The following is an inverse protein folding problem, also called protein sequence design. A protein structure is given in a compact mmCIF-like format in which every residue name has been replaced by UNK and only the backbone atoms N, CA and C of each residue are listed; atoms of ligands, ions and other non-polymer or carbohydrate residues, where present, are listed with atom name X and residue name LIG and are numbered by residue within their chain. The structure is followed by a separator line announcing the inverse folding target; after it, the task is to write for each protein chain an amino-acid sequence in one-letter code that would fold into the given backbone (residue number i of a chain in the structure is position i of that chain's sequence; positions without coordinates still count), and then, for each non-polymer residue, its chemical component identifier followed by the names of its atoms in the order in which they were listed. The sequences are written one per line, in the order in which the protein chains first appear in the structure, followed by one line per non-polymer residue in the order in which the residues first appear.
data_IF_795995781322
#
_entry.id   IF_795995781322
#
_cell.length_a   1.000
_cell.length_b   1.000
_cell.length_c   1.000
_cell.angle_alpha   90.00
_cell.angle_beta   90.00
_cell.angle_gamma   90.00
#
_symmetry.space_group_name_H-M   'P 1'
#
loop_
_entity.id
_entity.type
_entity.pdbx_description
1 polymer ?
#
# COMPACT_ATOMS: atom_id res chain seq x y z
N UNK A 1 -35.17 10.35 12.58
CA UNK A 1 -33.83 10.29 12.79
C UNK A 1 -33.36 10.05 11.53
N UNK A 2 -32.79 10.57 10.64
CA UNK A 2 -31.36 10.06 9.79
C UNK A 2 -30.35 10.05 10.09
N UNK A 3 -29.53 8.95 9.87
CA UNK A 3 -28.31 8.82 10.33
C UNK A 3 -27.63 8.19 9.23
N UNK A 4 -26.59 8.80 9.17
CA UNK A 4 -25.50 8.87 7.77
C UNK A 4 -23.92 7.71 8.58
N UNK A 5 -24.08 6.38 7.89
CA UNK A 5 -22.78 6.11 8.45
C UNK A 5 -21.61 5.90 7.65
N UNK A 6 -20.37 6.22 8.22
CA UNK A 6 -19.30 6.24 6.95
C UNK A 6 -19.06 7.00 5.82
N UNK A 7 -19.50 8.20 6.26
CA UNK A 7 -19.77 9.29 5.62
C UNK A 7 -18.73 9.48 4.52
N UNK A 8 -17.80 9.56 5.11
CA UNK A 8 -16.41 9.96 4.09
C UNK A 8 -16.45 9.30 2.65
N UNK A 9 -16.77 7.58 2.90
CA UNK A 9 -17.07 6.63 1.86
C UNK A 9 -18.16 7.07 1.12
N UNK A 10 -19.21 7.41 2.02
CA UNK A 10 -21.00 8.38 0.92
C UNK A 10 -19.97 8.94 0.19
N UNK A 11 -18.90 9.82 0.04
CA UNK A 11 -18.58 10.70 -0.92
C UNK A 11 -17.66 9.86 -1.95
N UNK A 12 -16.40 9.33 -1.31
CA UNK A 12 -15.69 8.73 -1.98
C UNK A 12 -16.29 7.59 -2.95
N UNK A 13 -17.15 6.65 -2.65
CA UNK A 13 -18.16 6.18 -3.39
C UNK A 13 -18.84 6.69 -3.98
N UNK A 14 -18.90 7.80 -4.18
CA UNK A 14 -19.84 8.53 -5.82
C UNK A 14 -21.46 8.43 -5.51
N UNK A 15 -21.81 8.54 -4.35
CA UNK A 15 -22.98 8.98 -3.30
C UNK A 15 -23.52 10.34 -3.45
N UNK A 16 -22.38 11.02 -3.54
CA UNK A 16 -22.67 12.57 -3.16
C UNK A 16 -24.10 12.74 -3.75
N UNK A 17 -24.28 12.60 -4.96
CA UNK A 17 -25.48 13.24 -5.61
C UNK A 17 -26.60 12.57 -4.53
N UNK A 18 -27.10 11.57 -4.10
CA UNK A 18 -27.88 10.98 -3.52
C UNK A 18 -27.97 11.26 -2.05
N UNK A 19 -27.02 11.69 -1.90
CA UNK A 19 -26.85 12.45 -0.39
C UNK A 19 -27.13 13.36 -0.32
N UNK A 20 -26.78 14.14 -1.07
CA UNK A 20 -27.22 15.71 -1.59
C UNK A 20 -28.62 15.76 -1.86
N UNK A 21 -29.45 14.56 -2.13
CA UNK A 21 -30.73 14.64 -2.57
C UNK A 21 -31.60 14.38 -1.18
N UNK A 22 -31.08 13.03 -0.55
CA UNK A 22 -31.81 12.77 0.49
C UNK A 22 -31.28 14.03 1.55
N UNK A 23 -30.49 14.49 2.09
CA UNK A 23 -29.83 16.04 2.55
C UNK A 23 -30.67 17.14 2.15
N UNK A 24 -31.28 17.79 0.95
CA UNK A 24 -32.53 18.45 0.62
C UNK A 24 -34.13 18.32 1.40
N UNK A 25 -34.24 17.21 1.81
CA UNK A 25 -35.40 16.75 1.95
C UNK A 25 -35.75 17.62 3.22
N UNK A 26 -37.08 18.00 3.00
CA UNK A 26 -37.68 19.20 3.63
C UNK A 26 -38.12 18.09 5.44
N UNK A 27 -37.52 17.20 5.79
CA UNK A 27 -37.40 16.49 6.87
C UNK A 27 -37.10 16.63 8.34
N UNK A 28 -38.30 16.76 9.08
CA UNK A 28 -38.14 17.15 10.61
C UNK A 28 -37.65 16.11 11.49
N UNK A 29 -36.38 15.92 11.16
CA UNK A 29 -35.46 14.92 11.51
C UNK A 29 -33.84 15.17 11.98
N UNK A 30 -33.91 14.59 13.58
CA UNK A 30 -32.56 14.71 13.80
C UNK A 30 -31.69 14.37 13.10
N UNK A 31 -30.72 14.91 12.34
CA UNK A 31 -29.39 14.22 11.52
C UNK A 31 -28.44 13.93 12.62
N UNK A 32 -27.79 12.88 12.62
CA UNK A 32 -26.30 12.60 12.44
C UNK A 32 -25.66 11.48 11.66
N UNK A 33 -24.07 12.05 11.19
CA UNK A 33 -23.40 11.49 10.22
C UNK A 33 -21.93 10.96 11.54
N UNK A 34 -22.03 9.75 10.98
CA UNK A 34 -20.90 9.09 11.59
C UNK A 34 -19.41 8.86 10.47
N UNK A 35 -18.11 9.24 10.65
CA UNK A 35 -17.26 9.16 9.38
C UNK A 35 -15.86 8.61 10.68
N UNK A 36 -15.06 7.65 10.03
CA UNK A 36 -13.91 7.42 10.26
C UNK A 36 -12.59 9.11 10.21
N UNK A 37 -13.15 9.32 8.81
CA UNK A 37 -12.15 10.33 8.40
C UNK A 37 -13.11 12.03 8.24
N UNK A 38 -12.28 13.08 8.17
CA UNK A 38 -13.22 14.29 8.32
C UNK A 38 -12.18 15.18 6.65
N UNK A 39 -12.57 15.29 5.93
CA UNK A 39 -11.74 15.74 4.34
C UNK A 39 -12.84 16.94 4.18
N UNK A 40 -12.10 17.57 3.29
CA UNK A 40 -12.03 18.93 2.98
C UNK A 40 -13.64 19.06 2.59
N UNK A 41 -14.06 18.33 1.59
CA UNK A 41 -15.78 17.70 0.59
C UNK A 41 -16.49 17.60 1.53
N UNK A 42 -16.34 16.74 2.91
CA UNK A 42 -17.09 16.30 3.97
C UNK A 42 -17.63 17.21 4.74
N UNK A 43 -16.37 18.19 5.07
CA UNK A 43 -17.01 19.25 5.76
C UNK A 43 -17.71 20.41 4.74
N UNK A 44 -17.60 20.52 3.61
CA UNK A 44 -18.35 21.38 3.23
C UNK A 44 -19.87 21.08 3.00
N UNK A 45 -19.93 19.95 3.09
CA UNK A 45 -21.20 19.10 3.09
C UNK A 45 -22.05 19.32 4.69
N UNK A 46 -21.33 18.93 5.46
CA UNK A 46 -21.72 19.08 6.92
C UNK A 46 -22.05 20.43 7.30
N UNK A 47 -21.32 21.93 6.87
CA UNK A 47 -21.54 23.00 6.95
C UNK A 47 -22.78 22.74 6.29
N UNK A 48 -23.31 23.07 4.94
CA UNK A 48 -24.24 23.47 4.43
C UNK A 48 -25.29 22.46 4.78
N UNK A 49 -25.67 21.38 4.93
CA UNK A 49 -27.16 20.58 5.98
C UNK A 49 -27.23 20.41 6.76
N UNK A 50 -26.07 20.56 8.22
CA UNK A 50 -25.62 20.59 9.30
C UNK A 50 -25.33 21.31 10.00
N UNK A 51 -25.44 22.82 9.44
CA UNK A 51 -24.20 23.91 10.16
C UNK A 51 -24.43 23.84 11.41
N UNK A 52 -25.32 23.50 12.09
CA UNK A 52 -25.58 23.82 13.44
C UNK A 52 -25.16 22.46 14.41
N UNK A 53 -24.97 21.50 13.93
CA UNK A 53 -24.26 20.11 13.99
C UNK A 53 -23.33 20.26 15.00
N UNK A 54 -23.10 19.73 16.24
CA UNK A 54 -22.37 19.51 17.68
C UNK A 54 -21.31 18.11 16.56
N UNK A 55 -19.94 18.61 16.83
CA UNK A 55 -18.69 18.01 16.45
C UNK A 55 -18.24 17.64 17.46
N UNK A 56 -18.44 15.74 17.82
CA UNK A 56 -17.45 15.14 18.79
C UNK A 56 -16.59 14.56 18.00
N UNK A 57 -15.24 14.57 18.36
CA UNK A 57 -14.15 13.56 17.71
C UNK A 57 -13.53 12.90 18.96
N UNK A 58 -14.15 11.74 18.49
CA UNK A 58 -13.35 10.61 19.31
C UNK A 58 -11.83 10.35 19.09
N UNK A 59 -11.40 10.63 18.24
CA UNK A 59 -10.19 9.99 18.08
C UNK A 59 -8.76 9.95 18.55
N UNK A 60 -9.05 11.02 19.57
CA UNK A 60 -7.94 10.95 20.51
C UNK A 60 -6.37 11.25 20.18
N UNK A 61 -6.32 11.47 18.98
CA UNK A 61 -4.64 11.82 18.35
C UNK A 61 -4.49 10.29 17.46
N UNK A 62 -5.55 9.33 17.48
CA UNK A 62 -4.99 8.11 16.54
C UNK A 62 -6.47 7.97 15.87
N UNK A 63 -6.10 7.57 14.73
CA UNK A 63 -7.14 7.05 13.45
C UNK A 63 -7.44 5.63 13.43
N UNK A 64 -6.52 5.00 13.80
CA UNK A 64 -6.25 3.43 13.93
C UNK A 64 -6.48 3.48 15.28
N UNK A 65 -7.08 1.98 15.51
CA UNK A 65 -6.91 1.62 17.08
C UNK A 65 -5.27 1.32 17.61
N UNK A 66 -5.20 1.63 18.66
CA UNK A 66 -3.57 1.82 18.93
C UNK A 66 -2.78 -0.10 19.10
N UNK A 67 -3.64 -0.75 18.98
CA UNK A 67 -3.26 -1.98 18.97
C UNK A 67 -2.66 -2.70 17.47
N UNK A 68 -3.24 -1.93 16.95
CA UNK A 68 -3.04 -2.28 15.21
C UNK A 68 -1.17 -2.20 14.84
N UNK A 69 -0.20 -2.77 14.35
CA UNK A 69 0.84 -3.17 13.92
C UNK A 69 0.41 -2.53 12.57
N UNK A 70 1.00 -1.71 11.71
CA UNK A 70 1.02 -1.05 10.46
C UNK A 70 2.58 -1.44 9.86
N UNK A 71 2.83 -2.49 8.28
CA UNK A 71 3.78 -2.90 7.98
C UNK A 71 4.24 -2.74 6.81
N UNK A 72 4.62 -1.63 5.98
CA UNK A 72 4.67 -1.95 4.10
C UNK A 72 5.85 -2.76 4.19
N UNK A 73 5.46 -3.59 2.88
CA UNK A 73 6.07 -4.96 2.72
C UNK A 73 6.29 -4.77 1.38
N UNK A 74 7.45 -4.85 1.23
CA UNK A 74 8.25 -5.04 0.00
C UNK A 74 7.92 -6.13 -0.67
N UNK A 75 7.19 -6.40 -1.91
CA UNK A 75 6.89 -7.68 -2.54
C UNK A 75 8.09 -7.60 -4.17
N UNK A 76 9.25 -6.96 -3.79
CA UNK A 76 9.71 -6.89 -5.01
C UNK A 76 9.45 -7.24 -6.44
N UNK A 77 9.60 -8.25 -7.23
CA UNK A 77 9.09 -8.67 -8.58
C UNK A 77 7.83 -9.50 -8.22
N UNK A 78 7.71 -10.33 -7.24
CA UNK A 78 6.21 -10.99 -7.71
C UNK A 78 4.99 -10.03 -7.73
N UNK A 79 4.34 -11.00 -8.55
CA UNK A 79 3.16 -10.83 -8.61
C UNK A 79 2.35 -10.56 -7.42
N UNK A 80 1.18 -9.62 -7.39
CA UNK A 80 0.81 -9.35 -5.84
C UNK A 80 -0.16 -11.22 -5.41
N UNK A 81 -0.81 -12.13 -6.48
CA UNK A 81 -0.98 -13.58 -6.34
C UNK A 81 0.30 -14.39 -5.90
N UNK A 82 1.14 -14.14 -6.29
CA UNK A 82 2.57 -14.82 -5.52
C UNK A 82 3.14 -14.64 -4.52
N UNK A 83 3.21 -13.02 -4.37
CA UNK A 83 3.37 -12.45 -2.81
C UNK A 83 2.34 -12.95 -1.79
N UNK A 84 1.00 -12.76 -1.98
CA UNK A 84 0.31 -12.93 -1.25
C UNK A 84 0.39 -14.74 -0.50
N UNK A 85 0.75 -16.01 -1.43
CA UNK A 85 0.51 -17.22 -1.19
C UNK A 85 2.25 -17.82 -0.45
N UNK A 86 2.90 -16.59 -0.71
CA UNK A 86 4.30 -16.49 0.08
C UNK A 86 4.23 -16.05 1.47
N UNK A 87 3.44 -15.15 1.35
CA UNK A 87 3.56 -14.35 2.51
C UNK A 87 2.23 -15.00 3.55
N UNK A 88 1.59 -15.91 2.85
CA UNK A 88 0.56 -17.01 3.73
C UNK A 88 1.30 -17.96 4.38
N UNK A 89 2.28 -18.71 3.64
CA UNK A 89 3.37 -19.43 3.93
C UNK A 89 4.30 -19.05 5.25
N UNK A 90 4.48 -18.35 4.89
CA UNK A 90 5.68 -17.48 5.59
C UNK A 90 5.15 -17.14 7.03
N UNK A 91 3.68 -15.99 7.11
CA UNK A 91 4.01 -15.38 8.29
C UNK A 91 2.48 -16.62 8.89
N UNK A 92 1.89 -16.69 8.41
CA UNK A 92 0.58 -18.39 8.76
C UNK A 92 -0.21 -17.66 9.72
N UNK A 93 -1.15 -16.04 8.81
CA UNK A 93 -1.64 -15.52 9.87
C UNK A 93 -2.86 -16.60 10.61
N UNK A 94 -3.48 -16.46 11.49
CA UNK A 94 -4.44 -17.04 12.22
C UNK A 94 -5.85 -16.90 11.34
N UNK A 95 -6.40 -15.77 10.93
CA UNK A 95 -7.40 -15.45 10.17
C UNK A 95 -7.25 -13.69 9.15
N UNK A 96 -6.90 -13.53 8.15
CA UNK A 96 -6.35 -13.07 7.68
C UNK A 96 -7.87 -12.18 6.56
N UNK A 97 -7.97 -11.22 6.23
CA UNK A 97 -8.28 -10.51 4.88
C UNK A 97 -7.39 -10.03 4.41
N UNK A 98 -7.51 -10.19 2.88
CA UNK A 98 -7.06 -9.56 1.84
C UNK A 98 -7.85 -8.54 0.95
N UNK A 99 -7.01 -7.64 0.50
CA UNK A 99 -8.32 -6.22 -0.06
C UNK A 99 -7.46 -6.13 -0.97
N UNK A 100 -8.10 -6.12 -2.20
CA UNK A 100 -7.64 -5.39 -3.73
C UNK A 100 -8.49 -4.55 -4.05
N UNK A 101 -7.83 -3.70 -4.71
CA UNK A 101 -8.39 -2.60 -5.27
C UNK A 101 -9.74 -2.61 -6.66
N UNK A 102 -8.28 -3.37 -7.73
CA UNK A 102 -8.75 -3.44 -9.04
C UNK A 102 -9.66 -4.75 -8.93
N UNK A 103 -10.99 -5.01 -10.06
CA UNK A 103 -11.51 -6.20 -10.07
C UNK A 103 -10.42 -7.35 -11.15
N UNK A 104 -9.75 -6.72 -11.75
CA UNK A 104 -8.76 -7.34 -12.75
C UNK A 104 -7.83 -8.32 -11.92
N UNK A 105 -6.87 -7.42 -11.28
CA UNK A 105 -6.12 -7.95 -10.10
C UNK A 105 -6.89 -8.80 -9.38
N UNK A 106 -8.18 -8.84 -8.84
CA UNK A 106 -8.70 -9.54 -7.74
C UNK A 106 -9.23 -10.88 -8.37
N UNK A 107 -9.79 -10.63 -9.58
CA UNK A 107 -10.06 -12.21 -10.30
C UNK A 107 -8.51 -12.98 -10.50
N UNK A 108 -7.54 -12.03 -11.04
CA UNK A 108 -6.23 -13.20 -11.48
C UNK A 108 -5.58 -13.45 -10.09
N UNK A 109 -5.51 -13.00 -9.07
CA UNK A 109 -5.19 -13.51 -7.86
C UNK A 109 -6.24 -14.67 -7.42
N UNK A 110 -7.59 -14.65 -7.59
CA UNK A 110 -8.68 -15.57 -7.17
C UNK A 110 -7.98 -16.65 -7.93
N UNK A 111 -7.75 -16.82 -9.05
CA UNK A 111 -7.33 -17.52 -10.00
C UNK A 111 -6.51 -18.50 -9.74
N UNK A 112 -5.59 -17.34 -9.51
CA UNK A 112 -3.93 -17.99 -9.08
C UNK A 112 -4.13 -18.97 -7.12
N UNK A 113 -4.91 -18.30 -6.03
CA UNK A 113 -5.21 -18.96 -5.14
C UNK A 113 -5.77 -20.50 -5.59
N UNK A 114 -6.41 -20.30 -6.05
CA UNK A 114 -7.38 -22.10 -6.80
C UNK A 114 -6.62 -22.72 -7.74
N UNK A 115 -5.70 -22.51 -8.46
CA UNK A 115 -4.48 -22.87 -8.89
C UNK A 115 -3.79 -23.57 -8.12
N UNK A 116 -3.10 -23.06 -7.02
CA UNK A 116 -2.59 -23.40 -5.37
C UNK A 116 -3.55 -24.16 -4.57
N UNK A 117 -4.66 -24.70 -4.74
CA UNK A 117 -5.56 -25.30 -4.02
C UNK A 117 -5.58 -24.49 -2.37
N UNK A 118 -5.25 -23.11 -2.08
CA UNK A 118 -6.26 -22.68 -1.08
C UNK A 118 -7.16 -21.89 -1.09
N UNK A 119 -7.60 -23.29 0.18
CA UNK A 119 -9.11 -22.55 0.48
C UNK A 119 -8.79 -21.19 1.37
N UNK A 120 -9.53 -20.49 0.43
CA UNK A 120 -10.68 -18.96 0.50
C UNK A 120 -11.54 -18.66 0.44
N UNK A 121 -12.45 -17.77 1.27
CA UNK A 121 -13.84 -17.31 0.47
C UNK A 121 -13.65 -15.74 -0.27
N UNK A 122 -14.32 -16.25 -0.84
CA UNK A 122 -14.17 -14.85 -2.09
C UNK A 122 -15.36 -13.94 -2.34
N UNK A 123 -15.31 -12.21 -2.15
CA UNK A 123 -16.39 -11.41 -2.21
C UNK A 123 -15.77 -10.07 -2.84
N UNK A 124 -17.17 -9.93 -4.24
CA UNK A 124 -16.86 -8.42 -5.24
C UNK A 124 -18.25 -8.09 -5.08
N UNK A 125 -18.46 -6.65 -5.38
CA UNK A 125 -19.42 -5.94 -5.82
C UNK A 125 -20.25 -6.66 -6.51
N UNK A 126 -19.78 -7.31 -7.24
CA UNK A 126 -21.44 -7.67 -8.78
C UNK A 126 -21.40 -9.62 -8.14
N UNK A 127 -20.54 -10.21 -7.19
CA UNK A 127 -21.57 -11.37 -7.04
C UNK A 127 -22.74 -11.38 -6.06
N UNK A 128 -23.46 -12.46 -6.61
CA UNK A 128 -25.00 -12.16 -5.90
C UNK A 128 -25.13 -12.36 -4.87
N UNK A 129 -25.99 -11.89 -4.16
CA UNK A 129 -25.84 -11.60 -2.17
C UNK A 129 -25.92 -12.85 -1.63
N UNK A 130 -27.08 -13.56 -2.18
CA UNK A 130 -26.58 -15.05 -1.78
C UNK A 130 -25.38 -15.55 -1.32
N UNK A 131 -24.20 -15.53 -2.39
CA UNK A 131 -22.99 -16.16 -2.31
C UNK A 131 -22.08 -14.83 -1.33
N UNK A 132 -22.62 -13.89 -1.77
CA UNK A 132 -21.43 -13.10 -0.29
C UNK A 132 -21.81 -13.01 1.16
N UNK A 133 -23.21 -13.59 1.23
CA UNK A 133 -23.71 -13.55 2.55
C UNK A 133 -23.11 -15.15 2.53
N UNK A 134 -23.02 -16.49 1.26
CA UNK A 134 -21.91 -17.80 1.79
C UNK A 134 -21.18 -17.20 2.10
N UNK A 135 -20.13 -17.04 1.48
CA UNK A 135 -18.70 -16.39 1.35
C UNK A 135 -18.62 -15.75 2.68
N UNK A 136 -18.81 -15.42 3.47
CA UNK A 136 -18.65 -14.21 4.56
C UNK A 136 -19.07 -15.18 5.77
N UNK A 137 -20.34 -16.05 5.27
CA UNK A 137 -20.64 -17.19 6.88
C UNK A 137 -19.55 -18.38 6.89
N UNK A 138 -19.14 -18.54 5.57
CA UNK A 138 -17.86 -19.66 5.80
C UNK A 138 -17.03 -19.37 6.23
N UNK A 139 -16.41 -17.81 6.04
CA UNK A 139 -15.70 -17.13 7.03
C UNK A 139 -15.17 -16.85 8.01
N UNK A 140 -17.24 -16.58 8.42
CA UNK A 140 -17.42 -16.37 10.02
C UNK A 140 -17.59 -17.79 10.75
N UNK A 141 -17.63 -18.54 10.25
CA UNK A 141 -17.64 -20.08 10.61
C UNK A 141 -16.14 -20.70 10.63
N UNK A 142 -15.10 -20.24 10.53
CA UNK A 142 -14.00 -20.82 10.27
C UNK A 142 -13.52 -22.21 9.48
N UNK A 143 -14.25 -22.23 8.01
CA UNK A 143 -14.82 -22.94 7.27
C UNK A 143 -13.43 -22.51 5.98
N UNK A 144 -12.97 -21.23 6.63
CA UNK A 144 -11.89 -20.50 5.51
C UNK A 144 -11.27 -19.57 6.42
N UNK A 145 -9.84 -20.14 6.28
CA UNK A 145 -8.52 -18.61 7.55
C UNK A 145 -8.92 -17.14 6.33
N UNK A 146 -9.29 -17.63 5.00
CA UNK A 146 -8.54 -16.13 4.25
C UNK A 146 -10.18 -15.78 3.44
N UNK A 147 -10.02 -14.69 3.55
CA UNK A 147 -11.50 -13.83 2.96
C UNK A 147 -10.48 -12.94 1.37
N UNK A 148 -10.49 -13.25 0.31
CA UNK A 148 -10.00 -11.88 -0.76
C UNK A 148 -11.49 -11.41 -0.97
N UNK A 149 -11.40 -10.18 -0.77
CA UNK A 149 -12.24 -9.35 -1.01
C UNK A 149 -12.07 -7.92 -1.87
N UNK A 150 -12.92 -7.72 -2.75
CA UNK A 150 -12.63 -5.90 -3.22
C UNK A 150 -13.33 -4.68 -2.00
N UNK A 151 -12.46 -3.99 -2.16
CA UNK A 151 -12.76 -2.52 -0.95
C UNK A 151 -14.12 -2.44 -1.08
N UNK A 152 -15.04 -2.48 -1.99
CA UNK A 152 -16.43 -1.98 -2.09
C UNK A 152 -17.21 -3.11 -1.64
N UNK A 153 -16.82 -4.37 -1.64
CA UNK A 153 -18.12 -5.18 -0.69
C UNK A 153 -17.56 -5.87 0.88
N UNK A 154 -16.02 -5.52 1.20
CA UNK A 154 -15.90 -5.49 2.74
C UNK A 154 -15.90 -4.41 3.28
N UNK A 155 -16.57 -3.57 2.53
CA UNK A 155 -17.24 -2.26 3.79
C UNK A 155 -18.46 -2.80 4.66
N UNK A 156 -18.63 -2.68 5.84
CA UNK A 156 -19.75 -2.69 6.37
C UNK A 156 -20.03 -4.20 7.13
N UNK A 157 -18.74 -4.87 6.92
CA UNK A 157 -18.47 -6.20 6.89
C UNK A 157 -18.57 -6.15 8.78
N UNK A 158 -19.13 -6.75 9.03
CA UNK A 158 -19.11 -7.13 11.20
C UNK A 158 -18.43 -8.96 10.87
N UNK A 159 -16.96 -8.48 10.77
CA UNK A 159 -16.31 -9.61 11.61
C UNK A 159 -15.11 -9.63 12.18
N UNK A 160 -15.44 -10.32 12.88
CA UNK A 160 -14.57 -10.92 14.40
C UNK A 160 -13.66 -11.27 14.48
N UNK A 161 -12.54 -11.41 15.35
CA UNK A 161 -11.09 -12.09 15.37
C UNK A 161 -9.99 -12.32 14.17
N UNK A 162 -10.29 -10.96 13.28
CA UNK A 162 -9.31 -11.23 12.36
C UNK A 162 -8.18 -10.95 12.63
N UNK A 163 -6.65 -11.48 12.53
CA UNK A 163 -5.40 -11.14 12.95
C UNK A 163 -4.92 -10.29 12.29
N UNK A 164 -5.11 -10.48 10.50
CA UNK A 164 -4.04 -9.51 9.72
C UNK A 164 -5.22 -9.04 8.67
N UNK A 165 -4.89 -8.03 8.30
CA UNK A 165 -5.38 -7.35 7.00
C UNK A 165 -4.16 -6.87 6.29
N UNK A 166 -4.34 -7.66 4.70
CA UNK A 166 -3.48 -7.90 3.76
C UNK A 166 -3.55 -6.55 2.70
N UNK A 167 -3.41 -5.49 2.67
CA UNK A 167 -3.60 -5.06 1.45
C UNK A 167 -2.81 -5.06 -0.05
N UNK A 168 -3.20 -5.91 -0.95
CA UNK A 168 -2.52 -6.24 -1.62
C UNK A 168 -1.81 -5.56 -3.14
N UNK A 169 -2.20 -4.77 -2.67
CA UNK A 169 -2.01 -2.52 -3.44
C UNK A 169 -2.35 -1.43 -2.66
N UNK A 170 -1.64 -0.63 -2.97
CA UNK A 170 -1.34 0.75 -2.28
C UNK A 170 -2.78 1.37 -2.35
N UNK A 171 -3.51 1.42 -1.35
CA UNK A 171 -5.09 1.99 -1.69
C UNK A 171 -4.81 3.72 -2.27
N UNK A 172 -6.15 3.89 -2.68
CA UNK A 172 -6.00 5.54 -3.49
C UNK A 172 -5.83 6.51 -3.06
N UNK A 173 -6.10 6.19 -1.43
CA UNK A 173 -6.51 6.98 -0.35
C UNK A 173 -6.51 6.67 0.98
N UNK A 174 -6.15 7.34 2.00
CA UNK A 174 -6.04 7.16 3.50
C UNK A 174 -7.46 6.78 3.91
N UNK A 175 -8.55 6.95 3.63
CA UNK A 175 -9.84 6.43 4.02
C UNK A 175 -9.97 5.40 3.95
N UNK A 176 -9.79 4.71 2.40
CA UNK A 176 -9.61 3.38 2.01
C UNK A 176 -8.67 2.54 3.28
N UNK A 177 -7.37 2.68 3.36
CA UNK A 177 -6.73 2.25 4.11
C UNK A 177 -7.29 2.31 5.66
N UNK A 178 -7.63 3.42 6.46
CA UNK A 178 -8.13 3.09 7.57
C UNK A 178 -9.15 1.94 7.57
N UNK A 179 -10.24 2.02 6.70
CA UNK A 179 -11.22 1.35 6.49
C UNK A 179 -10.84 -0.30 6.77
N UNK A 180 -9.68 -0.30 5.78
CA UNK A 180 -9.17 -1.84 5.75
C UNK A 180 -8.17 -2.31 7.01
N UNK A 181 -7.40 -1.03 7.50
CA UNK A 181 -7.45 -1.18 8.59
C UNK A 181 -7.46 -1.99 9.84
N UNK A 182 -9.26 -0.94 9.87
CA UNK A 182 -10.08 -0.84 10.76
C UNK A 182 -10.78 -2.93 10.89
N UNK A 183 -10.44 -3.18 10.05
CA UNK A 183 -10.57 -5.22 10.10
C UNK A 183 -10.27 -5.37 11.03
N UNK A 184 -8.92 -5.41 11.68
CA UNK A 184 -7.90 -5.96 12.64
C UNK A 184 -8.00 -5.28 14.31
N UNK A 185 -7.79 -5.60 15.11
CA UNK A 185 -7.50 -4.64 16.50
C UNK A 185 -8.85 -4.50 16.94
N UNK A 186 -9.83 -5.30 16.86
CA UNK A 186 -10.75 -4.82 17.26
C UNK A 186 -11.50 -4.84 18.64
N UNK A 187 -11.65 -4.92 19.62
CA UNK A 187 -12.18 -5.44 20.90
C UNK A 187 -11.07 -5.02 21.79
N UNK A 188 -9.97 -4.18 22.07
CA UNK A 188 -8.66 -4.33 22.46
C UNK A 188 -7.63 -5.78 21.73
N UNK A 189 -8.36 -6.06 20.76
CA UNK A 189 -7.30 -7.00 20.68
C UNK A 189 -6.24 -6.57 19.73
N UNK A 190 -4.76 -7.38 19.72
CA UNK A 190 -3.85 -6.95 18.77
C UNK A 190 -4.07 -7.22 17.61
N UNK A 191 -3.82 -6.35 16.49
CA UNK A 191 -3.59 -7.15 14.60
C UNK A 191 -2.53 -6.11 14.21
N UNK A 192 -2.77 -6.83 12.90
CA UNK A 192 -1.06 -6.67 11.83
C UNK A 192 -2.35 -5.91 10.69
N UNK A 193 -1.77 -5.07 10.04
CA UNK A 193 -2.44 -4.29 8.69
C UNK A 193 -1.02 -4.04 8.32
N UNK A 194 -0.78 -5.41 6.70
CA UNK A 194 0.23 -4.95 6.18
C UNK A 194 -0.19 -4.43 4.89
N UNK A 195 0.68 -3.53 4.02
CA UNK A 195 0.47 -2.98 2.72
C UNK A 195 1.55 -3.84 2.28
N UNK A 196 1.30 -4.37 1.00
CA UNK A 196 2.32 -4.53 -0.21
C UNK A 196 2.55 -3.50 -1.40
N UNK A 197 3.74 -3.20 -1.85
CA UNK A 197 3.89 -2.34 -2.64
C UNK A 197 5.42 -3.15 -3.52
N UNK A 198 5.65 -2.29 -4.52
CA UNK A 198 6.54 -3.06 -5.67
C UNK A 198 8.26 -1.94 -5.53
N UNK A 199 8.45 -1.88 -6.02
CA UNK A 199 10.29 -1.14 -5.72
C UNK A 199 10.02 -0.16 -7.36
N UNK A 200 8.76 -0.26 -7.83
CA UNK A 200 8.70 0.70 -8.72
C UNK A 200 7.33 2.19 -8.07
N UNK A 201 7.03 1.60 -7.16
CA UNK A 201 5.90 2.49 -6.09
C UNK A 201 6.33 3.22 -4.57
N UNK A 202 7.79 3.34 -4.65
CA UNK A 202 7.87 4.05 -3.06
C UNK A 202 7.66 5.27 -3.26
N UNK A 203 7.78 6.03 -3.90
CA UNK A 203 6.70 7.11 -4.32
C UNK A 203 5.75 7.40 -3.53
N UNK A 204 4.59 6.63 -3.59
CA UNK A 204 3.33 6.44 -3.54
C UNK A 204 3.53 5.93 -1.82
N UNK A 205 3.97 5.18 -1.67
CA UNK A 205 4.26 4.15 -0.41
C UNK A 205 4.43 6.03 0.64
N UNK A 206 5.78 6.22 0.20
CA UNK A 206 6.11 7.33 0.80
C UNK A 206 4.85 8.70 1.39
N UNK A 207 3.98 8.93 0.05
CA UNK A 207 2.69 9.78 -0.01
C UNK A 207 1.95 9.47 0.96
N UNK A 208 1.38 8.41 1.07
CA UNK A 208 0.47 7.98 2.22
C UNK A 208 0.86 8.10 3.34
N UNK A 209 2.46 7.93 3.84
CA UNK A 209 2.83 7.88 5.22
C UNK A 209 3.00 9.46 5.35
N UNK A 210 3.21 10.37 4.96
CA UNK A 210 3.15 11.70 5.02
C UNK A 210 1.73 11.74 5.45
N UNK A 211 0.67 11.60 4.83
CA UNK A 211 -0.53 12.30 5.27
C UNK A 211 -1.43 11.62 6.05
N UNK A 212 -0.74 10.11 6.89
CA UNK A 212 -1.12 9.57 7.64
C UNK A 212 -0.41 9.90 8.76
N UNK A 213 -0.80 9.87 10.03
CA UNK A 213 -0.47 10.10 11.13
C UNK A 213 0.17 8.93 12.09
N UNK A 214 -0.13 7.71 11.12
CA UNK A 214 0.41 6.17 11.56
C UNK A 214 1.62 6.21 11.40
N UNK A 215 2.34 5.38 12.48
CA UNK A 215 4.18 4.91 12.51
C UNK A 215 3.88 3.50 11.57
N UNK A 216 4.49 3.55 10.63
CA UNK A 216 4.90 1.91 9.32
C UNK A 216 5.84 1.84 9.94
N UNK A 217 5.59 0.31 10.03
CA UNK A 217 7.71 -0.73 10.09
C UNK A 217 7.66 -0.75 8.53
N UNK A 218 8.26 -1.66 8.29
CA UNK A 218 9.15 -1.96 6.82
C UNK A 218 9.55 -3.34 7.05
N UNK A 219 9.13 -3.87 5.95
CA UNK A 219 9.51 -5.60 5.75
C UNK A 219 9.65 -5.45 4.44
N UNK A 220 10.81 -6.53 4.02
CA UNK A 220 10.98 -7.12 2.71
C UNK A 220 10.31 -8.49 2.73
N UNK A 221 9.57 -9.06 1.91
CA UNK A 221 9.13 -10.24 1.33
C UNK A 221 10.41 -11.53 1.08
N UNK A 222 10.52 -12.60 1.87
CA UNK A 222 11.64 -13.61 1.39
C UNK A 222 10.92 -14.54 1.52
N UNK A 223 11.53 -15.60 0.59
CA UNK A 223 11.14 -16.89 0.75
C UNK A 223 10.87 -17.95 1.51
N UNK A 224 11.74 -17.51 2.81
CA UNK A 224 12.03 -17.77 3.99
C UNK A 224 10.80 -17.47 5.15
N UNK A 225 11.77 -15.81 5.22
CA UNK A 225 11.13 -15.09 5.76
C UNK A 225 10.62 -13.78 5.82
N UNK A 226 9.96 -13.05 6.65
CA UNK A 226 9.29 -11.52 6.62
C UNK A 226 10.57 -10.41 7.33
N UNK A 227 11.75 -10.57 6.27
CA UNK A 227 12.47 -9.58 6.64
C UNK A 227 12.61 -7.96 6.98
N UNK A 228 12.55 -7.70 8.34
CA UNK A 228 12.17 -6.16 8.51
C UNK A 228 13.19 -5.35 7.90
N UNK A 229 12.95 -4.34 7.82
CA UNK A 229 13.53 -3.71 6.71
C UNK A 229 14.16 -2.27 7.09
N UNK A 230 14.45 -1.00 6.65
CA UNK A 230 14.88 0.36 6.92
C UNK A 230 13.89 0.88 6.70
N UNK A 231 13.65 2.12 7.53
CA UNK A 231 12.35 3.13 7.26
C UNK A 231 12.94 3.78 5.62
N UNK A 232 11.45 3.57 4.79
CA UNK A 232 11.55 4.14 3.67
C UNK A 232 12.23 5.66 3.30
N UNK A 233 11.45 6.73 4.90
CA UNK A 233 12.31 7.70 4.77
C UNK A 233 13.43 7.77 5.08
N UNK A 234 14.34 7.40 5.33
CA UNK A 234 15.92 6.98 5.93
C UNK A 234 16.30 6.94 4.01
N UNK A 235 16.28 8.80 3.39
CA UNK A 235 17.42 8.02 2.00
C UNK A 235 18.35 7.16 2.15
N UNK A 236 18.39 6.29 1.34
CA UNK A 236 19.53 4.84 0.97
C UNK A 236 20.60 6.08 1.37
N UNK A 237 21.40 5.61 2.44
CA UNK A 237 22.60 6.71 2.24
C UNK A 237 23.17 6.34 0.96
N UNK A 238 23.13 7.46 0.22
CA UNK A 238 23.79 7.56 -1.05
C UNK A 238 25.59 6.54 -0.39
N UNK A 239 25.73 5.77 -0.68
CA UNK A 239 27.12 5.13 -0.53
C UNK A 239 27.80 6.01 -1.45
N UNK A 240 28.26 6.93 -0.36
CA UNK A 240 29.05 8.06 -1.14
C UNK A 240 30.59 7.01 -1.67
N UNK A 241 30.74 6.34 -2.84
CA UNK A 241 31.51 5.42 -3.54
C UNK A 241 32.75 6.49 -3.81
N UNK A 242 33.17 6.35 -2.99
CA UNK A 242 34.41 7.16 -2.68
C UNK A 242 35.14 6.54 -3.81
N UNK A 243 34.97 6.50 -5.17
CA UNK A 243 35.78 6.15 -5.55
C UNK A 243 37.01 7.25 -6.65
N UNK A 244 37.98 7.59 -5.90
CA UNK A 244 38.59 8.67 -6.27
C UNK A 244 39.44 8.37 -7.21
N UNK A 245 38.83 6.90 -7.62
CA UNK A 245 39.70 6.50 -9.45
C UNK A 245 38.62 7.41 -10.43
N UNK A 246 37.43 7.02 -10.20
CA UNK A 246 36.19 7.64 -11.09
C UNK A 246 35.86 9.24 -11.00
N UNK A 247 36.29 9.67 -9.87
CA UNK A 247 36.29 11.18 -9.97
C UNK A 247 37.84 11.84 -10.46
N UNK A 248 38.34 11.17 -10.58
CA UNK A 248 39.89 11.06 -11.31
C UNK A 248 39.92 11.06 -13.34
N UNK A 249 38.63 9.83 -13.45
CA UNK A 249 38.49 9.79 -14.59
C UNK A 249 37.97 10.72 -15.52
N UNK A 250 36.66 10.82 -14.46
CA UNK A 250 35.63 12.31 -14.70
C UNK A 250 36.53 13.33 -15.04
N UNK A 251 37.53 14.05 -14.18
CA UNK A 251 37.97 15.09 -14.29
C UNK A 251 38.91 15.21 -15.47
N UNK A 252 39.84 13.65 -15.56
CA UNK A 252 40.48 13.66 -17.26
C UNK A 252 39.15 13.75 -18.32
N UNK A 253 38.05 13.05 -18.56
CA UNK A 253 37.01 13.44 -19.46
C UNK A 253 36.60 14.87 -19.62
N UNK A 254 36.73 15.94 -18.81
CA UNK A 254 36.40 16.93 -18.53
C UNK A 254 37.63 17.95 -19.00
N UNK A 255 38.33 17.72 -18.88
CA UNK A 255 39.77 18.09 -19.41
C UNK A 255 40.21 18.06 -20.94
N UNK A 256 39.77 16.53 -21.37
CA UNK A 256 40.18 16.29 -22.35
C UNK A 256 39.01 16.96 -23.61
N UNK A 257 38.00 17.27 -22.78
CA UNK A 257 36.93 17.90 -23.80
C UNK A 257 36.87 19.41 -23.61
N UNK A 258 37.09 19.96 -22.69
CA UNK A 258 37.96 21.43 -22.46
C UNK A 258 38.50 21.71 -23.95
N UNK A 259 37.29 22.73 -24.50
CA UNK A 259 38.21 24.46 -25.33
C UNK A 259 38.56 25.44 -24.92
N UNK A 260 39.44 25.88 -25.78
CA UNK A 260 39.75 27.21 -25.37
C UNK A 260 39.06 28.09 -25.55
N UNK A 261 38.39 27.76 -26.78
CA UNK A 261 37.11 28.56 -27.24
C UNK A 261 35.56 27.94 -27.38
N UNK A 262 34.79 28.06 -26.90
CA UNK A 262 33.35 27.78 -26.77
C UNK A 262 33.10 27.29 -27.94
N UNK A 263 32.57 26.24 -28.34
CA UNK A 263 32.46 25.45 -29.88
C UNK A 263 30.71 25.04 -29.35
N UNK A 264 29.82 25.29 -30.19
CA UNK A 264 28.62 25.12 -30.56
C UNK A 264 28.62 23.15 -29.86
N UNK A 265 27.79 23.09 -29.06
CA UNK A 265 27.56 21.33 -28.53
C UNK A 265 28.65 21.89 -27.26
N UNK A 266 29.34 22.04 -27.10
CA UNK A 266 30.36 21.70 -25.96
C UNK A 266 29.63 21.14 -24.59
N UNK A 267 29.02 21.21 -24.08
CA UNK A 267 27.95 21.20 -22.84
C UNK A 267 27.40 19.76 -23.19
N UNK A 268 27.33 19.40 -24.32
CA UNK A 268 26.47 18.34 -25.08
C UNK A 268 27.57 17.35 -24.77
N UNK A 269 28.97 17.72 -25.41
CA UNK A 269 29.53 16.58 -25.32
C UNK A 269 30.81 16.51 -24.33
N UNK A 270 30.92 17.56 -23.34
CA UNK A 270 31.17 17.19 -21.44
C UNK A 270 30.31 16.17 -21.48
N UNK A 271 29.15 16.58 -21.28
CA UNK A 271 28.30 15.22 -20.85
C UNK A 271 28.45 14.20 -21.02
N UNK A 272 28.45 13.79 -22.67
CA UNK A 272 28.19 12.83 -22.84
C UNK A 272 29.92 11.62 -22.69
N UNK A 273 31.10 12.42 -22.77
CA UNK A 273 32.22 12.13 -21.78
C UNK A 273 31.80 11.56 -20.50
N UNK A 274 31.33 12.15 -19.59
CA UNK A 274 30.78 11.89 -18.44
C UNK A 274 30.02 10.76 -18.14
N UNK A 275 28.99 10.60 -18.85
CA UNK A 275 27.81 9.46 -18.87
C UNK A 275 28.59 8.17 -19.48
N UNK A 276 29.35 8.35 -20.43
CA UNK A 276 30.67 7.19 -21.20
C UNK A 276 30.86 6.86 -20.06
N UNK A 277 32.32 7.41 -18.88
CA UNK A 277 33.16 7.01 -18.02
C UNK A 277 32.40 6.21 -17.20
N UNK A 278 30.95 7.05 -16.70
CA UNK A 278 30.18 6.55 -15.54
C UNK A 278 29.76 5.22 -15.81
N UNK A 279 29.44 4.70 -17.54
CA UNK A 279 28.47 3.69 -17.59
C UNK A 279 29.90 2.53 -18.03
N UNK A 280 30.86 2.62 -18.38
CA UNK A 280 32.34 1.88 -18.58
C UNK A 280 32.87 1.45 -17.08
N UNK A 281 32.73 1.98 -16.02
CA UNK A 281 32.73 1.84 -14.55
C UNK A 281 31.41 0.97 -13.91
N UNK A 282 30.31 1.32 -14.36
CA UNK A 282 28.99 0.07 -13.81
C UNK A 282 29.49 -1.03 -14.18
N UNK A 283 29.64 -1.57 -15.88
CA UNK A 283 29.94 -2.57 -16.45
C UNK A 283 31.41 -2.88 -15.87
N UNK A 284 32.03 -2.60 -15.88
CA UNK A 284 33.52 -3.13 -14.73
C UNK A 284 33.00 -4.01 -13.58
N UNK A 285 32.31 -2.68 -12.73
CA UNK A 285 31.88 -3.15 -11.28
C UNK A 285 30.78 -4.45 -11.30
N UNK A 286 30.00 -4.62 -12.46
CA UNK A 286 29.32 -5.59 -13.22
C UNK A 286 30.06 -7.06 -13.04
N UNK A 287 31.01 -6.96 -14.32
CA UNK A 287 31.64 -8.07 -14.46
C UNK A 287 33.01 -8.39 -12.78
N UNK A 288 33.08 -7.45 -12.22
CA UNK A 288 33.59 -8.20 -10.86
C UNK A 288 33.13 -8.79 -9.86
N UNK A 289 31.35 -8.34 -9.95
CA UNK A 289 31.01 -8.89 -9.14
C UNK A 289 30.91 -10.60 -9.34
N UNK A 290 30.61 -10.77 -10.90
CA UNK A 290 30.00 -11.64 -11.95
C UNK A 290 31.25 -13.03 -11.31
N UNK A 291 32.46 -12.41 -11.47
CA UNK A 291 33.86 -13.14 -11.21
C UNK A 291 33.95 -13.91 -10.11
N UNK A 292 33.68 -12.61 -8.88
CA UNK A 292 33.28 -13.17 -7.60
C UNK A 292 32.21 -13.88 -7.08
N UNK A 293 31.18 -14.01 -7.78
CA UNK A 293 29.96 -15.03 -7.41
C UNK A 293 30.56 -16.43 -7.95
N UNK A 294 31.26 -16.42 -9.49
CA UNK A 294 31.71 -17.72 -10.24
C UNK A 294 32.61 -18.29 -9.06
N UNK A 295 33.52 -17.47 -8.43
CA UNK A 295 34.85 -18.42 -7.60
C UNK A 295 34.11 -18.75 -6.68
N UNK A 296 33.07 -17.79 -5.60
CA UNK A 296 32.01 -18.59 -4.58
C UNK A 296 31.51 -19.68 -4.85
N UNK A 297 31.10 -20.00 -6.09
CA UNK A 297 30.51 -21.68 -6.42
C UNK A 297 31.08 -22.03 -6.81
N UNK A 298 32.68 -22.27 -6.97
CA UNK A 298 33.99 -23.29 -7.45
C UNK A 298 34.29 -23.41 -6.66
N UNK A 299 34.31 -23.16 -5.05
CA UNK A 299 34.74 -23.25 -3.94
C UNK A 299 33.38 -23.69 -2.53
N UNK A 300 32.69 -23.96 -3.46
CA UNK A 300 31.54 -24.66 -2.53
C UNK A 300 31.58 -26.44 -3.58
#
# INVERSE_FOLDING_TARGET
YLIFDEGDMLIFGGFEEQLNQIMSLPLKATKALFTASVDEHLNTLVRHYMGTATSIDLTEGSVTASEVTHTFVDIRHLSKAEALCLFLDVVKPYKAIAFVSNKKDLADVEEYLLSKKIKHSYIHGDLPKREQKKALKDFKDDRTTLLLASDIAARGLDVSEVSDVISLDLPKDLAYYYHRAGRTGRFGNSGHSYIFYTANEPGKARELMKKSKITFKYATLRTDELKADRDLNVAPKKQKINNVYLEKEIKRAIAKNRSKKVKPCYKKKVKWAIDDVKRRHKEQIIKTNVRKKQKENENK
#
